data_IF_511580332958
#
_entry.id   IF_511580332958
#
_cell.length_a   1.000
_cell.length_b   1.000
_cell.length_c   1.000
_cell.angle_alpha   90.00
_cell.angle_beta   90.00
_cell.angle_gamma   90.00
#
_symmetry.space_group_name_H-M   'P 1'
#
loop_
_entity.id
_entity.type
_entity.pdbx_description
1 polymer ?
#
# COMPACT_ATOMS: atom_id res chain seq x y z
N UNK A 1 -3.21 10.12 -34.67
CA UNK A 1 -3.98 11.44 -33.81
C UNK A 1 -3.32 11.15 -32.45
N UNK A 2 -2.39 12.23 -31.74
CA UNK A 2 -2.10 13.22 -30.38
C UNK A 2 -3.26 13.07 -29.74
N UNK A 3 -4.21 12.23 -29.10
CA UNK A 3 -4.71 12.04 -27.95
C UNK A 3 -4.02 12.02 -26.89
N UNK A 4 -5.12 13.14 -26.32
CA UNK A 4 -4.52 13.59 -24.56
C UNK A 4 -4.47 12.47 -23.92
N UNK A 5 -3.54 12.19 -23.07
CA UNK A 5 -3.74 10.89 -21.86
C UNK A 5 -3.90 11.36 -21.04
N UNK A 6 -5.12 11.86 -20.32
CA UNK A 6 -5.34 11.82 -19.29
C UNK A 6 -4.82 10.90 -18.48
N UNK A 7 -4.19 11.05 -17.60
CA UNK A 7 -3.57 10.15 -15.94
C UNK A 7 -3.47 10.16 -15.30
N UNK A 8 -4.11 9.17 -13.79
CA UNK A 8 -4.65 9.26 -12.97
C UNK A 8 -3.38 8.83 -11.90
N UNK A 9 -3.48 9.31 -10.94
CA UNK A 9 -2.20 8.23 -9.76
C UNK A 9 -2.51 8.45 -8.17
N UNK A 10 -3.46 6.87 -8.12
CA UNK A 10 -3.47 7.00 -6.79
C UNK A 10 -2.63 6.39 -5.79
N UNK A 11 -2.11 7.45 -4.61
CA UNK A 11 -0.59 6.54 -3.67
C UNK A 11 -1.43 6.51 -2.42
N UNK A 12 -1.72 5.54 -1.95
CA UNK A 12 -2.53 4.92 -0.76
C UNK A 12 -1.94 3.82 0.10
N UNK A 13 -2.01 3.99 1.50
CA UNK A 13 -0.80 2.76 2.21
C UNK A 13 -1.87 1.82 2.49
N UNK A 14 -1.43 0.43 2.46
CA UNK A 14 -2.15 -1.13 2.57
C UNK A 14 -3.29 -0.78 4.47
N UNK A 15 -2.72 -0.39 5.29
CA UNK A 15 -3.08 0.08 6.61
C UNK A 15 -4.67 1.18 6.64
N UNK A 16 -4.23 1.86 4.99
CA UNK A 16 -5.95 3.25 4.92
C UNK A 16 -6.73 2.02 4.79
N UNK A 17 -6.58 1.21 4.20
CA UNK A 17 -7.70 0.41 3.08
C UNK A 17 -8.17 -0.86 3.68
N UNK A 18 -7.20 -1.57 4.86
CA UNK A 18 -7.59 -2.60 5.25
C UNK A 18 -8.73 -2.51 6.34
N UNK A 19 -9.25 -1.43 6.75
CA UNK A 19 -9.85 -1.37 7.54
C UNK A 19 -11.53 -1.78 6.28
N UNK A 20 -11.95 -1.23 5.67
CA UNK A 20 -12.53 -1.71 5.10
C UNK A 20 -12.79 -3.45 4.52
N UNK A 21 -11.73 -3.96 4.22
CA UNK A 21 -11.43 -5.43 3.81
C UNK A 21 -12.56 -6.46 4.96
N UNK A 22 -13.27 -6.88 4.34
CA UNK A 22 -13.68 -8.09 4.79
C UNK A 22 -12.88 -9.53 4.48
N UNK A 23 -13.35 -11.12 5.95
CA UNK A 23 -12.62 -12.05 5.67
C UNK A 23 -12.89 -12.24 4.42
N UNK A 24 -13.94 -11.88 3.59
CA UNK A 24 -14.17 -12.35 2.04
C UNK A 24 -13.76 -12.09 1.41
N UNK A 25 -13.61 -10.52 1.36
CA UNK A 25 -13.52 -9.36 0.12
C UNK A 25 -12.09 -8.46 0.76
N UNK A 26 -11.12 -9.02 0.11
CA UNK A 26 -9.38 -8.24 0.09
C UNK A 26 -9.58 -7.21 -0.89
N UNK A 27 -9.79 -5.81 -0.58
CA UNK A 27 -9.89 -4.52 -1.50
C UNK A 27 -8.33 -4.68 -2.18
N UNK A 28 -7.33 -4.92 -1.61
CA UNK A 28 -6.52 -5.22 -2.05
C UNK A 28 -5.80 -6.26 -2.90
N UNK A 29 -6.88 -7.32 -3.23
CA UNK A 29 -6.51 -8.21 -4.13
C UNK A 29 -5.85 -7.94 -5.14
N UNK A 30 -6.36 -7.35 -6.34
CA UNK A 30 -5.65 -7.03 -7.43
C UNK A 30 -4.26 -6.48 -7.43
N UNK A 31 -3.86 -6.39 -6.60
CA UNK A 31 -2.67 -5.56 -6.20
C UNK A 31 -1.51 -6.87 -5.36
N UNK A 32 -2.35 -7.92 -4.92
CA UNK A 32 -1.31 -8.70 -3.83
C UNK A 32 -1.29 -9.92 -4.98
N UNK A 33 -2.23 -10.25 -5.90
CA UNK A 33 -2.17 -11.46 -6.60
C UNK A 33 -1.74 -10.97 -8.09
N UNK A 34 -0.21 -11.01 -8.17
CA UNK A 34 0.80 -11.18 -9.56
C UNK A 34 0.97 -11.88 -9.78
N UNK A 35 -0.15 -12.90 -11.49
CA UNK A 35 0.72 -14.11 -11.92
C UNK A 35 1.74 -13.42 -12.36
N UNK A 36 2.88 -14.56 -12.14
CA UNK A 36 4.37 -14.16 -13.04
C UNK A 36 4.92 -12.75 -12.60
N UNK A 37 4.66 -11.89 -11.18
CA UNK A 37 5.34 -11.05 -10.90
C UNK A 37 5.33 -9.91 -11.79
N UNK A 38 4.67 -9.67 -12.96
CA UNK A 38 4.14 -8.55 -14.07
C UNK A 38 3.06 -7.89 -13.33
N UNK A 39 3.10 -6.40 -13.59
CA UNK A 39 2.39 -5.65 -13.19
C UNK A 39 1.08 -5.73 -14.20
N UNK A 40 0.04 -6.09 -13.44
CA UNK A 40 -1.27 -6.08 -13.69
C UNK A 40 -1.78 -4.95 -14.33
N UNK A 41 -1.54 -5.36 -15.76
CA UNK A 41 -2.94 -3.78 -16.49
C UNK A 41 -4.34 -5.09 -16.82
N UNK A 42 -5.33 -3.78 -16.40
CA UNK A 42 -6.66 -4.07 -16.49
C UNK A 42 -7.30 -2.72 -17.33
N UNK A 43 -7.74 -3.11 -18.63
CA UNK A 43 -8.60 -2.68 -20.02
C UNK A 43 -9.77 -2.80 -18.98
N UNK A 44 -10.64 -1.55 -18.59
CA UNK A 44 -12.16 -1.03 -18.10
C UNK A 44 -12.42 -1.19 -19.48
N UNK A 45 -13.81 -2.24 -19.67
CA UNK A 45 -14.89 -2.06 -20.61
C UNK A 45 -15.17 -0.42 -20.91
N UNK A 46 -16.01 0.09 -22.24
CA UNK A 46 -16.64 0.74 -22.19
C UNK A 46 -17.93 0.91 -21.82
N UNK A 47 -18.67 0.17 -21.31
CA UNK A 47 -19.96 0.23 -21.02
C UNK A 47 -19.49 0.46 -18.91
N UNK A 48 -18.22 0.05 -18.23
CA UNK A 48 -17.78 0.62 -17.41
C UNK A 48 -16.88 1.83 -17.35
N UNK A 49 -16.70 2.16 -18.29
CA UNK A 49 -15.40 3.37 -18.21
C UNK A 49 -16.62 4.81 -17.48
N UNK A 50 -17.58 5.04 -18.08
CA UNK A 50 -18.19 6.00 -16.95
C UNK A 50 -18.19 5.75 -15.43
N UNK A 51 -18.34 4.68 -15.03
CA UNK A 51 -18.26 4.42 -13.27
C UNK A 51 -17.12 4.71 -13.09
N UNK A 52 -15.95 4.22 -13.56
CA UNK A 52 -14.80 4.53 -13.15
C UNK A 52 -14.31 6.01 -12.88
N UNK A 53 -14.61 6.79 -14.41
CA UNK A 53 -14.52 7.91 -14.51
C UNK A 53 -15.43 8.91 -13.36
N UNK A 54 -16.55 8.52 -13.20
CA UNK A 54 -17.50 9.11 -11.64
C UNK A 54 -16.73 8.83 -10.80
N UNK A 55 -16.21 7.82 -9.96
CA UNK A 55 -15.48 7.83 -9.39
C UNK A 55 -14.29 8.32 -8.65
N UNK A 56 -12.94 8.67 -9.90
CA UNK A 56 -12.27 9.20 -9.79
C UNK A 56 -12.33 10.64 -9.83
N UNK A 57 -13.04 11.29 -10.69
CA UNK A 57 -13.45 12.53 -10.59
C UNK A 57 -14.10 12.88 -8.91
N UNK A 58 -14.85 12.00 -8.82
CA UNK A 58 -14.95 12.47 -7.60
C UNK A 58 -13.97 12.44 -6.32
N UNK A 59 -13.12 11.25 -6.25
CA UNK A 59 -11.69 11.56 -5.79
C UNK A 59 -11.18 12.88 -6.18
N UNK A 60 -10.68 13.32 -6.98
CA UNK A 60 -9.97 14.59 -7.74
C UNK A 60 -10.42 15.68 -6.56
N UNK A 61 -12.05 15.72 -6.66
CA UNK A 61 -12.77 16.99 -6.04
C UNK A 61 -12.80 17.19 -4.71
N UNK A 62 -12.93 15.54 -4.09
CA UNK A 62 -12.72 15.57 -2.70
C UNK A 62 -11.36 15.59 -1.86
N UNK A 63 -10.04 15.51 -3.16
CA UNK A 63 -8.76 15.93 -2.82
C UNK A 63 -8.33 16.74 -3.02
N UNK A 64 -9.04 17.96 -3.67
CA UNK A 64 -8.38 19.92 -3.79
C UNK A 64 -8.33 20.40 -3.14
N UNK A 65 -6.71 21.10 -2.61
CA UNK A 65 -6.86 21.35 -1.84
C UNK A 65 -7.68 22.67 -1.30
N UNK A 66 -8.10 22.89 0.01
CA UNK A 66 -8.65 24.48 0.45
C UNK A 66 -8.39 25.20 0.01
N UNK A 67 -9.32 26.44 -0.85
CA UNK A 67 -9.38 27.51 -1.64
C UNK A 67 -9.71 27.27 -2.76
N UNK A 68 -9.79 26.21 -3.29
CA UNK A 68 -10.22 26.68 -4.83
C UNK A 68 -11.43 27.18 -5.21
N UNK A 69 -12.16 27.84 -6.38
CA UNK A 69 -13.51 28.43 -6.07
C UNK A 69 -14.56 27.47 -5.77
N UNK A 70 -14.41 26.35 -6.01
CA UNK A 70 -15.88 25.49 -5.07
C UNK A 70 -15.09 24.22 -4.76
N UNK A 71 -14.50 24.96 -3.03
CA UNK A 71 -13.54 23.78 -2.37
C UNK A 71 -15.05 22.36 -1.51
N UNK A 72 -14.53 21.48 -1.42
CA UNK A 72 -15.16 20.28 -1.25
C UNK A 72 -15.11 20.43 0.27
N UNK A 73 -16.72 20.03 0.82
CA UNK A 73 -17.11 20.02 2.02
C UNK A 73 -15.74 19.44 3.30
N UNK A 74 -15.10 20.38 3.64
CA UNK A 74 -14.46 20.01 4.84
C UNK A 74 -15.24 18.91 5.84
N UNK A 75 -16.67 18.63 6.45
CA UNK A 75 -17.06 17.82 6.93
C UNK A 75 -16.88 16.27 6.10
N UNK A 76 -16.24 15.26 7.32
CA UNK A 76 -15.89 13.86 6.27
C UNK A 76 -15.33 13.81 4.75
N UNK A 77 -14.37 14.64 4.74
CA UNK A 77 -13.64 14.88 3.52
C UNK A 77 -12.88 13.46 3.97
N UNK A 78 -12.06 13.03 4.17
CA UNK A 78 -11.45 11.53 4.43
C UNK A 78 -12.09 10.48 4.36
N UNK A 79 -13.25 10.69 4.90
CA UNK A 79 -13.85 9.50 5.15
C UNK A 79 -14.86 9.40 3.44
N UNK A 80 -15.18 10.22 2.81
CA UNK A 80 -15.60 10.36 1.16
C UNK A 80 -14.43 9.78 0.58
N UNK A 81 -13.13 10.20 0.55
CA UNK A 81 -12.09 9.60 -0.17
C UNK A 81 -11.82 7.96 -0.01
N UNK A 82 -12.26 7.79 1.43
CA UNK A 82 -12.22 6.55 2.07
C UNK A 82 -12.84 5.60 1.20
N UNK A 83 -14.45 6.02 0.94
CA UNK A 83 -15.50 5.28 0.84
C UNK A 83 -15.28 5.27 -0.88
N UNK A 84 -14.60 6.41 -2.10
CA UNK A 84 -14.40 6.14 -2.81
C UNK A 84 -13.44 5.17 -3.27
N UNK A 85 -12.42 5.30 -2.69
CA UNK A 85 -11.33 4.48 -2.56
C UNK A 85 -11.76 3.05 -2.99
N UNK A 86 -12.37 2.50 -1.84
CA UNK A 86 -12.80 1.31 -1.66
C UNK A 86 -13.91 1.39 -2.40
N UNK A 87 -14.68 1.87 -3.05
CA UNK A 87 -15.78 1.61 -4.50
C UNK A 87 -14.61 1.27 -5.94
N UNK A 88 -13.42 2.27 -5.72
CA UNK A 88 -12.73 2.15 -7.20
C UNK A 88 -12.15 0.50 -6.85
N UNK A 89 -11.46 0.18 -6.09
CA UNK A 89 -10.84 -1.07 -5.55
C UNK A 89 -11.78 -2.11 -5.89
N UNK A 90 -13.01 -1.84 -5.26
CA UNK A 90 -13.78 -3.16 -5.55
C UNK A 90 -14.02 -3.42 -7.00
N UNK A 91 -13.80 -2.26 -7.88
CA UNK A 91 -14.40 -2.35 -9.20
C UNK A 91 -13.19 -2.41 -10.09
N UNK A 92 -12.39 -2.51 -9.55
CA UNK A 92 -10.72 -3.09 -9.76
C UNK A 92 -11.11 -4.37 -9.92
N UNK A 93 -10.71 -4.68 -8.57
CA UNK A 93 -11.00 -6.24 -8.03
C UNK A 93 -12.38 -7.16 -9.17
N UNK A 94 -12.86 -6.56 -9.38
CA UNK A 94 -14.48 -7.50 -9.85
C UNK A 94 -13.81 -7.27 -11.91
N UNK A 95 -13.00 -6.14 -12.26
CA UNK A 95 -12.42 -6.24 -13.74
C UNK A 95 -11.38 -7.45 -13.27
N UNK A 96 -10.56 -7.81 -12.46
CA UNK A 96 -9.70 -8.54 -12.39
C UNK A 96 -9.89 -9.82 -12.16
N UNK A 97 -10.72 -10.26 -11.43
CA UNK A 97 -11.43 -11.63 -11.57
C UNK A 97 -12.39 -11.99 -12.82
N UNK A 98 -13.00 -10.80 -13.27
CA UNK A 98 -13.63 -11.21 -14.71
C UNK A 98 -12.59 -12.08 -15.80
N UNK A 99 -11.02 -11.35 -15.55
CA UNK A 99 -9.97 -10.95 -16.93
C UNK A 99 -9.50 -12.82 -16.04
N UNK A 100 -9.08 -13.08 -14.99
CA UNK A 100 -7.94 -13.91 -14.39
C UNK A 100 -8.68 -15.18 -13.92
N UNK A 101 -10.11 -14.87 -13.74
CA UNK A 101 -11.20 -15.92 -12.98
C UNK A 101 -10.52 -15.92 -11.51
N UNK A 102 -11.75 -16.22 -10.62
CA UNK A 102 -11.63 -16.59 -9.15
C UNK A 102 -10.66 -16.56 -8.95
N UNK A 103 -9.87 -16.49 -8.00
CA UNK A 103 -8.93 -16.83 -7.09
C UNK A 103 -8.64 -18.21 -7.00
N UNK A 104 -8.06 -18.71 -7.69
CA UNK A 104 -7.75 -20.16 -8.01
C UNK A 104 -7.22 -20.96 -6.48
N UNK A 105 -7.44 -21.60 -6.34
CA UNK A 105 -7.29 -22.46 -4.77
C UNK A 105 -7.49 -21.83 -3.33
N UNK A 106 -7.86 -22.78 -2.72
CA UNK A 106 -8.09 -22.43 -1.11
C UNK A 106 -6.85 -21.72 -0.47
N UNK A 107 -5.68 -22.27 -0.71
CA UNK A 107 -4.16 -22.17 -0.61
C UNK A 107 -3.55 -20.51 -0.98
N UNK A 108 -4.02 -20.22 -1.91
CA UNK A 108 -3.56 -19.35 -2.41
C UNK A 108 -3.86 -18.00 -1.74
N UNK A 109 -5.52 -18.46 -1.45
CA UNK A 109 -6.39 -17.33 -0.11
C UNK A 109 -5.91 -17.23 0.80
N UNK A 110 -4.92 -18.45 1.68
CA UNK A 110 -4.85 -18.23 2.78
C UNK A 110 -3.46 -17.88 2.68
N UNK A 111 -2.68 -18.13 1.73
CA UNK A 111 -1.43 -17.30 1.62
C UNK A 111 -1.43 -15.82 1.49
N UNK A 112 -2.36 -15.31 0.70
CA UNK A 112 -2.75 -14.08 0.24
C UNK A 112 -2.90 -13.44 1.73
N UNK A 113 -4.10 -14.18 2.27
CA UNK A 113 -4.83 -13.70 3.87
C UNK A 113 -3.28 -13.52 5.28
N UNK A 114 -2.76 -14.42 4.62
CA UNK A 114 -1.63 -14.48 5.85
C UNK A 114 -0.20 -13.49 5.15
N UNK A 115 -0.17 -13.44 4.06
CA UNK A 115 1.00 -11.87 3.82
C UNK A 115 0.11 -10.73 4.14
N UNK A 116 -1.55 -10.46 4.21
CA UNK A 116 -1.99 -9.53 4.24
C UNK A 116 -2.04 -9.08 5.60
N UNK A 117 -2.08 -10.18 6.92
CA UNK A 117 -2.19 -9.99 8.27
C UNK A 117 -0.41 -9.54 8.71
N UNK A 118 0.23 -9.78 8.06
CA UNK A 118 1.50 -9.17 7.90
C UNK A 118 1.91 -8.31 7.88
N UNK A 119 1.21 -7.92 6.80
CA UNK A 119 1.19 -6.16 6.51
C UNK A 119 0.40 -5.29 7.74
N UNK A 120 -0.22 -5.39 7.76
CA UNK A 120 -1.20 -4.97 8.98
C UNK A 120 -0.89 -4.87 10.17
N UNK A 121 0.30 -6.15 10.71
CA UNK A 121 0.66 -6.18 11.92
C UNK A 121 2.27 -4.97 11.68
N UNK A 122 2.85 -5.63 10.37
CA UNK A 122 4.26 -4.28 10.10
C UNK A 122 3.56 -3.05 10.24
N UNK A 123 2.60 -2.29 9.63
CA UNK A 123 2.03 -1.18 9.87
C UNK A 123 2.06 -0.76 11.41
N UNK A 124 1.23 -1.24 12.18
CA UNK A 124 1.07 -1.18 13.86
C UNK A 124 2.35 -1.24 14.60
N UNK A 125 3.52 -2.10 14.05
CA UNK A 125 4.44 -2.53 15.18
C UNK A 125 6.05 -2.19 14.22
N UNK A 126 5.98 -1.21 12.87
CA UNK A 126 7.42 -1.33 12.29
C UNK A 126 8.01 -0.44 13.14
N UNK A 127 8.31 0.53 14.11
CA UNK A 127 9.08 1.00 15.04
C UNK A 127 10.29 -0.14 16.27
N UNK A 128 9.31 -1.30 16.11
CA UNK A 128 9.73 -2.11 17.17
C UNK A 128 10.88 -3.42 16.19
N UNK A 129 11.65 -3.93 17.03
CA UNK A 129 12.73 -4.89 16.46
C UNK A 129 12.12 -6.10 16.01
N UNK A 130 11.18 -6.00 14.33
CA UNK A 130 10.82 -7.04 14.06
C UNK A 130 11.64 -7.88 13.35
N UNK A 131 11.87 -9.35 13.43
CA UNK A 131 12.36 -9.99 11.97
C UNK A 131 11.74 -11.07 11.45
N UNK A 132 12.35 -11.81 10.70
CA UNK A 132 11.56 -12.86 10.22
C UNK A 132 11.66 -13.89 11.52
N UNK A 133 12.41 -14.14 12.27
CA UNK A 133 12.10 -15.34 13.09
C UNK A 133 10.54 -14.65 14.21
N UNK A 134 10.87 -13.48 14.71
CA UNK A 134 9.75 -12.97 15.44
C UNK A 134 8.05 -13.34 14.60
N UNK A 135 8.27 -12.73 13.46
CA UNK A 135 6.79 -12.79 12.92
C UNK A 135 6.59 -13.97 12.21
N UNK A 136 7.70 -15.23 12.32
CA UNK A 136 7.50 -16.98 11.41
C UNK A 136 6.75 -17.62 12.97
N UNK A 137 7.08 -16.73 14.41
CA UNK A 137 6.43 -17.80 15.65
C UNK A 137 5.11 -17.25 15.90
N UNK A 138 4.85 -15.74 15.46
CA UNK A 138 3.48 -14.97 15.76
C UNK A 138 2.47 -15.36 15.20
N UNK A 139 3.10 -15.45 13.79
CA UNK A 139 1.65 -15.99 12.64
C UNK A 139 1.91 -17.64 12.39
N UNK A 140 2.54 -18.50 13.47
CA UNK A 140 2.37 -19.90 13.75
C UNK A 140 3.07 -20.88 12.20
N UNK A 141 3.82 -19.65 11.34
CA UNK A 141 4.65 -20.44 10.39
C UNK A 141 5.77 -20.52 10.50
N UNK A 142 6.09 -22.06 9.34
CA UNK A 142 7.66 -22.04 9.25
C UNK A 142 8.56 -20.43 8.64
N UNK A 143 10.06 -20.23 9.49
CA UNK A 143 10.40 -19.24 8.30
C UNK A 143 10.84 -19.36 7.23
N UNK A 144 11.27 -20.67 6.22
CA UNK A 144 10.70 -21.12 4.97
C UNK A 144 9.64 -20.81 4.44
N UNK A 145 8.89 -21.08 5.14
CA UNK A 145 7.09 -20.86 4.54
C UNK A 145 7.00 -19.17 4.23
N UNK A 146 7.01 -18.23 5.47
CA UNK A 146 7.18 -17.20 5.48
C UNK A 146 7.50 -16.16 4.44
N UNK A 147 9.15 -16.91 4.16
CA UNK A 147 9.74 -16.32 3.19
C UNK A 147 9.38 -16.68 1.32
N UNK A 148 8.89 -17.68 1.50
CA UNK A 148 8.33 -17.74 0.01
C UNK A 148 6.89 -17.93 -0.04
N UNK A 149 5.99 -17.65 1.12
CA UNK A 149 5.14 -17.30 0.56
C UNK A 149 4.80 -15.50 0.32
N UNK A 150 5.29 -14.86 1.46
CA UNK A 150 5.41 -13.50 1.03
C UNK A 150 6.32 -12.93 0.18
N UNK A 151 7.02 -13.75 -0.31
CA UNK A 151 7.89 -13.11 -1.92
C UNK A 151 7.19 -13.56 -2.92
N UNK A 152 6.24 -14.78 -2.88
CA UNK A 152 5.46 -15.04 -4.07
C UNK A 152 4.17 -13.99 -4.31
N UNK A 153 3.31 -13.56 -2.78
CA UNK A 153 2.84 -12.84 -3.10
C UNK A 153 3.09 -11.12 -3.15
N UNK A 154 4.15 -10.79 -2.27
CA UNK A 154 4.47 -9.04 -2.72
C UNK A 154 5.48 -9.32 -3.32
N UNK A 155 6.29 -10.17 -4.04
CA UNK A 155 7.53 -9.64 -5.10
C UNK A 155 9.31 -9.98 -4.27
N UNK A 156 8.75 -9.60 -3.14
CA UNK A 156 9.81 -9.12 -1.79
C UNK A 156 10.26 -9.72 -0.77
N UNK A 157 11.18 -9.94 -0.45
CA UNK A 157 11.44 -10.21 1.36
C UNK A 157 10.40 -9.29 2.40
N UNK A 158 10.60 -10.12 3.62
CA UNK A 158 9.49 -9.40 4.48
C UNK A 158 10.54 -8.55 5.41
N UNK A 159 11.97 -8.69 5.02
CA UNK A 159 12.48 -7.81 5.80
C UNK A 159 13.09 -6.38 4.87
N UNK A 160 13.18 -6.60 3.58
CA UNK A 160 12.78 -5.88 2.56
C UNK A 160 11.30 -5.03 2.78
N UNK A 161 10.29 -4.93 2.77
CA UNK A 161 9.25 -4.59 2.81
C UNK A 161 9.39 -3.87 3.93
N UNK A 162 9.42 -4.67 5.49
CA UNK A 162 9.91 -3.65 6.96
C UNK A 162 10.86 -2.57 6.32
N UNK A 163 11.71 -2.35 5.96
CA UNK A 163 12.68 -1.48 5.37
C UNK A 163 11.86 -0.34 4.60
N UNK A 164 10.98 -1.14 3.59
CA UNK A 164 10.59 0.18 2.48
C UNK A 164 9.73 0.83 3.45
N UNK A 165 8.85 0.09 4.32
CA UNK A 165 8.23 0.79 4.54
C UNK A 165 8.61 1.79 5.96
N UNK A 166 9.11 1.53 6.86
CA UNK A 166 10.18 2.28 7.86
C UNK A 166 10.30 3.60 6.84
N UNK A 167 11.46 3.52 5.30
CA UNK A 167 11.70 4.68 5.31
C UNK A 167 10.47 5.59 4.51
N UNK A 168 9.66 5.32 4.04
CA UNK A 168 8.18 5.74 3.31
C UNK A 168 7.76 6.67 5.12
N UNK A 169 7.87 5.86 6.28
CA UNK A 169 7.37 6.48 7.28
C UNK A 169 8.46 7.97 7.62
N UNK A 170 9.79 7.54 7.39
CA UNK A 170 10.62 8.67 7.90
C UNK A 170 10.93 9.81 6.28
N UNK A 171 9.93 9.05 5.58
CA UNK A 171 9.93 10.64 4.39
C UNK A 171 8.50 11.44 4.72
N UNK A 172 7.97 10.78 5.19
CA UNK A 172 6.92 11.70 6.07
C UNK A 172 7.18 12.36 7.07
N UNK A 173 7.44 11.76 8.37
CA UNK A 173 8.26 12.48 9.59
C UNK A 173 8.84 13.70 8.30
N UNK A 174 9.98 13.60 7.95
CA UNK A 174 10.75 14.60 7.43
C UNK A 174 10.00 16.07 7.01
N UNK A 175 9.42 15.65 6.29
CA UNK A 175 8.07 16.59 5.54
C UNK A 175 6.80 17.16 6.44
N UNK A 176 6.56 16.36 7.56
CA UNK A 176 4.98 16.91 8.18
C UNK A 176 5.90 17.03 9.79
N UNK A 177 6.94 17.21 9.97
CA UNK A 177 7.76 17.29 11.69
C UNK A 177 8.44 18.21 11.53
N UNK A 178 9.48 18.63 12.79
CA UNK A 178 10.33 19.37 13.13
C UNK A 178 11.17 18.28 13.43
N UNK A 179 11.34 17.39 13.55
CA UNK A 179 11.93 15.73 14.10
C UNK A 179 13.14 16.36 13.84
N UNK A 180 14.57 16.15 14.49
CA UNK A 180 16.02 15.77 13.74
C UNK A 180 16.10 14.74 13.76
N UNK A 181 16.77 14.42 12.62
CA UNK A 181 17.13 12.70 11.67
C UNK A 181 17.49 11.92 12.52
N UNK A 182 18.03 12.09 13.85
CA UNK A 182 18.48 10.73 14.58
C UNK A 182 16.78 10.77 15.50
N UNK A 183 16.01 11.55 15.79
CA UNK A 183 14.67 11.52 16.20
C UNK A 183 14.01 10.52 15.32
N UNK A 184 13.78 11.17 13.96
CA UNK A 184 13.13 10.30 13.61
C UNK A 184 13.84 8.84 13.13
N UNK A 185 15.23 8.59 13.05
CA UNK A 185 15.58 7.03 12.72
C UNK A 185 15.12 6.61 13.88
N UNK A 186 14.95 6.51 14.95
CA UNK A 186 14.66 5.80 16.39
C UNK A 186 13.15 6.03 16.32
N UNK A 187 12.19 7.00 16.06
CA UNK A 187 11.04 6.62 15.60
C UNK A 187 10.60 5.84 14.67
N UNK A 188 11.05 5.24 13.40
CA UNK A 188 10.81 4.22 12.79
C UNK A 188 11.41 3.13 12.69
N UNK A 189 12.25 2.49 14.40
CA UNK A 189 12.85 1.73 14.50
C UNK A 189 13.94 1.19 14.19
N UNK A 190 15.48 2.56 13.88
CA UNK A 190 16.49 2.20 14.04
C UNK A 190 17.40 2.46 15.35
N UNK A 191 18.42 1.79 16.09
CA UNK A 191 19.00 2.51 16.67
C UNK A 191 20.16 2.95 16.63
N UNK A 192 20.30 3.06 14.80
CA UNK A 192 21.83 3.57 14.82
C UNK A 192 21.47 4.45 13.70
N UNK A 193 22.05 5.94 13.60
CA UNK A 193 21.68 6.47 13.30
C UNK A 193 22.63 6.75 11.84
N UNK A 194 23.69 5.99 11.74
CA UNK A 194 24.65 5.88 10.54
C UNK A 194 23.96 4.66 9.67
N UNK A 195 23.30 3.70 10.08
CA UNK A 195 22.56 2.49 9.52
C UNK A 195 21.47 3.20 9.03
N UNK A 196 20.38 3.94 9.66
CA UNK A 196 19.79 4.62 9.37
C UNK A 196 19.62 5.73 8.28
N UNK A 197 20.99 6.38 8.06
CA UNK A 197 21.25 7.31 6.65
C UNK A 197 21.34 6.82 5.49
N UNK A 198 22.74 5.18 6.04
CA UNK A 198 22.69 4.91 4.53
C UNK A 198 21.82 3.96 3.75
N UNK A 199 20.46 3.45 4.49
CA UNK A 199 19.95 2.91 4.44
C UNK A 199 18.70 3.83 3.81
N UNK A 200 18.68 4.81 4.31
CA UNK A 200 17.48 5.86 3.48
C UNK A 200 18.33 6.24 2.42
N UNK A 201 19.69 6.37 2.58
CA UNK A 201 20.00 7.07 1.37
C UNK A 201 20.03 6.30 -0.07
N UNK A 202 20.05 4.65 0.38
CA UNK A 202 19.81 3.55 -0.69
C UNK A 202 18.95 3.73 -1.41
N UNK A 203 17.48 4.07 -0.55
CA UNK A 203 15.76 3.80 -0.15
C UNK A 203 15.50 5.32 -1.61
N UNK A 204 16.29 6.25 -0.92
CA UNK A 204 15.73 7.46 -1.85
C UNK A 204 16.46 8.06 -2.12
N UNK A 205 17.40 8.13 -2.90
CA UNK A 205 18.81 8.34 -3.79
C UNK A 205 19.15 9.72 -3.55
N UNK A 206 19.44 9.90 -1.88
CA UNK A 206 19.65 11.61 -1.27
C UNK A 206 20.02 11.30 0.39
N UNK A 207 20.47 11.60 1.11
CA UNK A 207 20.58 11.54 2.83
C UNK A 207 19.48 11.97 3.02
N UNK A 208 18.89 12.10 4.39
CA UNK A 208 17.84 12.47 5.45
C UNK A 208 17.96 14.35 5.47
N UNK A 209 18.96 14.57 5.26
CA UNK A 209 19.52 15.59 5.71
C UNK A 209 18.82 16.70 4.41
N UNK A 210 19.43 16.01 3.19
CA UNK A 210 18.95 16.63 1.74
C UNK A 210 17.36 16.57 1.32
N UNK A 211 16.65 15.39 1.83
CA UNK A 211 15.69 15.01 1.54
C UNK A 211 14.36 16.48 2.28
#
# INVERSE_FOLDING_TARGET
GSGICDRYVLYFSSGYISQFSTPEVNLLECFLLRPGNQPVVLTVPDRQMGTFLSVLSRMEYYNRPDGGRDPAPAYGRDLHLKFLLGEFLLLANQLYTERFGPLSTSAYREHARLVYDIYEYIGGHYSENLTTDSLSRLFLVSKTQLYNVFKEISGMTVSDYITEYRITRAKDFLINTDYSVEMIGQAVGYTNLSSFSRVFKEQAGCSPIQY
#
